data_IF_212195517432
#
_entry.id   IF_212195517432
#
_cell.length_a   1.000
_cell.length_b   1.000
_cell.length_c   1.000
_cell.angle_alpha   90.00
_cell.angle_beta   90.00
_cell.angle_gamma   90.00
#
_symmetry.space_group_name_H-M   'P 1'
#
loop_
_entity.id
_entity.type
_entity.pdbx_description
1 polymer ?
#
# COMPACT_ATOMS: atom_id res chain seq x y z
N UNK A 1 6.87 -19.35 23.77
CA UNK A 1 6.98 -18.62 23.08
C UNK A 1 8.22 -17.61 22.47
N UNK A 2 8.91 -17.81 21.56
CA UNK A 2 9.93 -17.59 21.42
C UNK A 2 10.46 -15.94 22.22
N UNK A 3 11.78 -16.20 22.37
CA UNK A 3 12.51 -14.69 23.07
C UNK A 3 12.81 -14.00 21.70
N UNK A 4 13.30 -14.39 20.70
CA UNK A 4 13.45 -13.24 19.56
C UNK A 4 11.64 -12.94 19.42
N UNK A 5 10.64 -13.29 19.14
CA UNK A 5 9.45 -13.02 18.77
C UNK A 5 9.06 -11.90 19.81
N UNK A 6 9.10 -12.48 21.05
CA UNK A 6 8.80 -10.99 22.26
C UNK A 6 9.84 -9.45 22.38
N UNK A 7 11.15 -10.17 21.91
CA UNK A 7 11.95 -8.99 21.40
C UNK A 7 11.73 -7.92 20.54
N UNK A 8 10.99 -8.82 18.89
CA UNK A 8 10.45 -8.03 17.56
C UNK A 8 8.63 -7.24 18.17
N UNK A 9 8.02 -8.02 18.83
CA UNK A 9 7.27 -7.04 19.40
C UNK A 9 7.52 -6.06 21.01
N UNK A 10 8.69 -5.91 21.15
CA UNK A 10 9.36 -5.11 22.29
C UNK A 10 9.54 -4.02 21.61
N UNK A 11 10.74 -4.36 20.04
CA UNK A 11 10.69 -3.52 19.15
C UNK A 11 9.48 -2.37 18.32
N UNK A 12 8.73 -3.26 17.84
CA UNK A 12 7.30 -2.93 17.36
C UNK A 12 6.87 -1.89 18.52
N UNK A 13 6.64 -2.18 19.64
CA UNK A 13 5.37 -1.42 20.32
C UNK A 13 6.58 -0.52 20.76
N UNK A 14 7.60 -0.39 21.12
CA UNK A 14 8.49 0.90 20.80
C UNK A 14 8.34 2.27 19.95
N UNK A 15 8.63 0.93 18.89
CA UNK A 15 8.36 2.19 17.54
C UNK A 15 6.73 2.81 17.33
N UNK A 16 6.49 2.26 18.00
CA UNK A 16 4.84 2.42 17.91
C UNK A 16 4.32 3.85 18.75
N UNK A 17 4.81 3.87 19.77
CA UNK A 17 4.91 4.71 20.94
C UNK A 17 5.82 5.66 21.10
N UNK A 18 6.70 5.70 19.90
CA UNK A 18 7.62 6.66 20.28
C UNK A 18 7.20 7.51 18.56
N UNK A 19 7.72 7.90 17.68
CA UNK A 19 7.73 9.06 16.75
C UNK A 19 6.40 8.55 15.49
N UNK A 20 5.71 7.90 15.95
CA UNK A 20 4.00 7.30 15.11
C UNK A 20 2.98 7.46 16.19
N UNK A 21 3.10 8.50 16.49
CA UNK A 21 1.59 8.83 17.54
C UNK A 21 1.07 10.39 17.10
N UNK A 22 0.87 10.53 16.07
CA UNK A 22 0.54 12.01 15.44
C UNK A 22 1.83 12.60 15.59
N UNK A 23 2.81 12.76 15.49
CA UNK A 23 4.02 13.33 15.72
C UNK A 23 4.02 13.80 14.09
N UNK A 24 3.80 15.74 14.06
CA UNK A 24 4.39 16.37 12.66
C UNK A 24 5.92 16.37 12.75
N UNK A 25 6.33 16.68 11.31
CA UNK A 25 8.09 16.26 10.46
C UNK A 25 8.14 17.38 10.02
N UNK A 26 8.99 18.19 9.66
CA UNK A 26 8.87 19.10 8.72
C UNK A 26 10.00 18.58 7.50
N UNK A 27 9.55 19.23 6.56
CA UNK A 27 10.53 18.19 4.98
C UNK A 27 10.73 20.20 4.37
N UNK A 28 11.47 19.80 3.05
CA UNK A 28 11.79 20.93 2.29
C UNK A 28 10.41 20.54 0.83
N UNK A 29 9.93 21.64 1.34
CA UNK A 29 9.03 21.98 0.07
C UNK A 29 9.52 22.33 -1.34
N UNK A 30 10.66 22.96 -1.22
CA UNK A 30 11.28 23.29 -2.31
C UNK A 30 12.25 21.94 -3.18
N UNK A 31 12.55 21.32 -2.40
CA UNK A 31 12.65 19.87 -2.71
C UNK A 31 11.82 18.66 -2.98
N UNK A 32 10.65 18.89 -2.34
CA UNK A 32 9.49 17.68 -2.24
C UNK A 32 8.26 18.80 -2.87
N UNK A 33 8.33 19.56 -3.63
CA UNK A 33 6.89 20.46 -4.19
C UNK A 33 5.56 19.05 -4.57
N UNK A 34 4.93 18.50 -3.49
CA UNK A 34 4.51 17.65 -3.51
C UNK A 34 2.53 18.28 -3.51
N UNK A 35 2.58 19.46 -3.17
CA UNK A 35 1.16 20.93 -3.39
C UNK A 35 1.23 21.15 -4.71
N UNK A 36 2.41 21.47 -5.43
CA UNK A 36 2.86 21.76 -6.76
C UNK A 36 2.30 20.58 -7.80
N UNK A 37 3.15 19.96 -7.36
CA UNK A 37 2.65 18.54 -8.01
C UNK A 37 0.99 18.16 -8.30
N UNK A 38 0.30 18.34 -6.82
CA UNK A 38 -1.33 17.72 -6.81
C UNK A 38 -1.92 18.86 -8.12
N UNK A 39 -1.19 20.49 -7.85
CA UNK A 39 -1.81 21.22 -8.64
C UNK A 39 -1.82 20.68 -10.13
N UNK A 40 -0.48 20.38 -10.44
CA UNK A 40 -0.23 20.28 -12.23
C UNK A 40 -1.05 19.31 -12.61
N UNK A 41 -1.44 18.39 -11.83
CA UNK A 41 -2.38 16.75 -12.04
C UNK A 41 -4.16 17.22 -11.92
N UNK A 42 -4.12 18.51 -11.13
CA UNK A 42 -5.73 18.53 -11.23
C UNK A 42 -5.78 19.38 -12.64
N UNK A 43 -5.03 20.57 -12.97
CA UNK A 43 -5.14 21.40 -14.06
C UNK A 43 -4.83 19.72 -15.52
N UNK A 44 -4.29 19.39 -15.76
CA UNK A 44 -3.84 17.94 -16.49
C UNK A 44 -5.70 17.18 -16.77
N UNK A 45 -6.05 17.40 -15.24
CA UNK A 45 -7.44 17.02 -15.76
C UNK A 45 -8.55 17.71 -15.96
N UNK A 46 -8.28 18.80 -16.64
CA UNK A 46 -8.98 19.72 -16.98
C UNK A 46 -9.12 20.98 -16.44
N UNK A 47 -9.06 20.40 -15.29
CA UNK A 47 -9.74 22.09 -14.09
C UNK A 47 -9.29 22.96 -14.42
N UNK A 48 -9.31 24.35 -14.72
CA UNK A 48 -8.34 25.66 -14.33
C UNK A 48 -8.43 25.81 -12.87
N UNK A 49 -7.60 25.52 -11.92
CA UNK A 49 -7.48 25.75 -10.79
C UNK A 49 -6.76 26.48 -10.40
N UNK A 50 -6.19 27.23 -9.90
CA UNK A 50 -4.41 28.21 -9.50
C UNK A 50 -4.27 27.56 -8.12
N UNK A 51 -5.28 27.59 -7.04
CA UNK A 51 -5.19 27.32 -5.45
C UNK A 51 -5.97 25.77 -5.35
N UNK A 52 -5.21 24.86 -4.78
CA UNK A 52 -5.74 23.81 -4.24
C UNK A 52 -7.18 23.98 -3.31
N UNK A 53 -6.91 25.07 -2.46
CA UNK A 53 -8.39 25.20 -1.70
C UNK A 53 -9.37 25.75 -2.12
N UNK A 54 -9.01 26.08 -3.48
CA UNK A 54 -10.72 26.79 -3.87
C UNK A 54 -10.60 25.85 -5.34
N UNK A 55 -10.83 24.33 -5.31
CA UNK A 55 -11.40 23.13 -6.35
C UNK A 55 -12.44 23.14 -5.99
N UNK A 56 -13.47 23.52 -4.91
CA UNK A 56 -14.69 24.02 -4.62
C UNK A 56 -15.47 24.50 -5.73
N UNK A 57 -14.88 26.11 -5.74
CA UNK A 57 -15.23 26.52 -6.96
C UNK A 57 -15.59 25.76 -8.79
N UNK A 58 -14.27 25.78 -8.53
CA UNK A 58 -14.06 25.43 -10.11
C UNK A 58 -14.42 23.77 -10.92
N UNK A 59 -14.96 22.89 -9.80
CA UNK A 59 -14.52 21.41 -9.93
C UNK A 59 -16.13 20.83 -9.37
N UNK A 60 -17.00 20.84 -10.30
CA UNK A 60 -18.45 20.43 -10.22
C UNK A 60 -18.42 19.15 -9.04
N UNK A 61 -19.40 19.27 -8.40
CA UNK A 61 -19.43 18.08 -6.94
C UNK A 61 -19.33 16.92 -7.37
N UNK A 62 -20.14 16.48 -8.59
CA UNK A 62 -20.05 15.20 -9.17
C UNK A 62 -19.03 14.54 -9.47
N UNK A 63 -18.27 15.60 -10.19
CA UNK A 63 -16.71 15.46 -11.08
C UNK A 63 -16.18 14.79 -9.94
N UNK A 64 -15.68 15.45 -8.40
CA UNK A 64 -14.93 15.42 -7.51
C UNK A 64 -14.42 14.25 -7.11
N UNK A 65 -15.27 13.22 -7.06
CA UNK A 65 -14.91 11.55 -7.13
C UNK A 65 -13.91 10.86 -7.83
N UNK A 66 -14.60 11.14 -9.41
CA UNK A 66 -13.38 10.88 -10.14
C UNK A 66 -12.28 11.68 -10.35
N UNK A 67 -12.31 12.61 -10.05
CA UNK A 67 -10.76 13.73 -10.11
C UNK A 67 -10.00 13.08 -8.89
N UNK A 68 -10.02 12.67 -7.74
CA UNK A 68 -9.80 11.93 -6.71
C UNK A 68 -9.02 11.19 -7.27
N UNK A 69 -9.99 9.82 -7.98
CA UNK A 69 -9.55 8.31 -8.31
C UNK A 69 -8.40 8.68 -9.75
N UNK A 70 -8.57 9.76 -10.03
CA UNK A 70 -7.55 9.98 -11.24
C UNK A 70 -6.35 10.60 -9.92
N UNK A 71 -6.01 11.35 -9.59
CA UNK A 71 -4.96 11.63 -8.60
C UNK A 71 -4.84 10.66 -8.06
N UNK A 72 -5.25 9.64 -7.60
CA UNK A 72 -4.77 8.54 -6.83
C UNK A 72 -3.43 7.26 -7.76
N UNK A 73 -4.63 7.50 -8.90
CA UNK A 73 -3.87 6.78 -10.44
C UNK A 73 -2.71 7.70 -10.98
N UNK A 74 -2.32 8.66 -10.86
CA UNK A 74 -1.06 9.42 -10.95
C UNK A 74 -0.23 9.40 -10.31
N UNK A 75 -0.40 8.89 -8.91
CA UNK A 75 0.43 8.72 -7.89
C UNK A 75 1.57 7.50 -8.59
N UNK A 76 1.06 6.83 -9.59
CA UNK A 76 2.16 5.50 -9.66
C UNK A 76 2.62 5.95 -10.84
N UNK A 77 3.05 7.60 -11.45
CA UNK A 77 3.68 8.06 -12.17
C UNK A 77 5.38 7.62 -11.58
N UNK A 78 5.95 7.32 -12.44
CA UNK A 78 7.51 7.20 -12.21
C UNK A 78 8.63 8.53 -11.34
N UNK A 79 8.24 9.59 -11.74
CA UNK A 79 9.06 10.62 -10.99
C UNK A 79 8.74 11.32 -10.00
N UNK A 80 7.24 11.41 -9.71
CA UNK A 80 6.26 11.13 -8.36
C UNK A 80 7.14 9.84 -7.37
N UNK A 81 7.30 8.55 -7.91
CA UNK A 81 7.36 7.53 -7.01
C UNK A 81 9.06 7.46 -6.71
N UNK A 82 9.74 8.59 -7.35
CA UNK A 82 11.31 8.94 -7.13
C UNK A 82 11.17 9.35 -6.23
N UNK A 83 10.36 10.48 -6.20
CA UNK A 83 10.36 11.69 -4.93
C UNK A 83 9.63 11.37 -4.60
N UNK A 84 8.62 10.21 -3.62
CA UNK A 84 8.17 9.98 -2.51
C UNK A 84 9.34 8.88 -1.79
N UNK A 85 10.11 8.14 -2.61
CA UNK A 85 11.14 7.48 -2.28
C UNK A 85 12.26 8.07 -1.53
N UNK A 86 12.71 9.19 -1.86
CA UNK A 86 13.70 9.92 -1.25
C UNK A 86 13.10 10.45 -0.27
N UNK A 87 11.91 11.35 -0.22
CA UNK A 87 11.21 11.38 0.96
C UNK A 87 11.03 10.62 2.28
N UNK A 88 10.98 9.33 1.45
CA UNK A 88 10.72 8.18 2.53
C UNK A 88 12.51 7.77 3.20
N UNK A 89 13.09 7.70 2.62
CA UNK A 89 14.43 7.65 2.81
C UNK A 89 15.38 8.71 3.55
N UNK A 90 14.85 9.83 3.11
CA UNK A 90 15.60 10.94 3.83
C UNK A 90 14.75 11.77 5.17
N UNK A 91 13.57 12.13 4.86
CA UNK A 91 12.76 12.69 6.01
C UNK A 91 12.10 11.41 6.53
N UNK A 92 11.38 10.69 5.87
CA UNK A 92 10.64 10.28 7.03
C UNK A 92 11.35 8.50 7.98
N UNK A 93 12.18 7.95 7.10
CA UNK A 93 12.88 6.65 7.62
C UNK A 93 13.29 7.38 8.77
N UNK A 94 14.44 8.42 8.97
CA UNK A 94 15.19 9.05 9.92
C UNK A 94 14.00 9.67 11.49
N UNK A 95 13.24 9.99 11.09
CA UNK A 95 12.21 11.13 11.41
C UNK A 95 11.29 9.98 12.33
N UNK A 96 11.48 8.82 11.76
CA UNK A 96 10.34 7.77 12.24
C UNK A 96 11.13 6.79 12.73
N UNK A 97 12.81 6.65 13.06
CA UNK A 97 13.15 5.74 13.34
C UNK A 97 13.51 4.14 12.52
N UNK A 98 12.87 4.13 10.87
CA UNK A 98 12.52 2.89 10.53
C UNK A 98 14.29 2.51 10.17
N UNK A 99 14.46 0.96 9.98
CA UNK A 99 15.28 0.18 9.70
C UNK A 99 14.95 -0.61 7.75
N UNK A 100 15.81 -0.52 7.07
CA UNK A 100 15.82 -0.99 6.37
C UNK A 100 15.69 -2.59 5.89
N UNK A 101 15.01 -3.18 5.24
CA UNK A 101 14.24 -3.05 4.19
C UNK A 101 13.18 -2.36 4.15
N UNK A 102 13.02 -1.35 3.82
CA UNK A 102 12.00 -0.62 3.66
C UNK A 102 11.02 -0.86 2.19
N UNK A 103 9.66 -0.59 2.65
CA UNK A 103 8.72 -0.90 1.41
C UNK A 103 7.56 0.66 1.38
N UNK A 104 7.40 0.60 0.61
CA UNK A 104 5.88 1.98 0.52
C UNK A 104 4.99 1.87 -0.13
N UNK A 105 3.51 2.37 0.24
CA UNK A 105 2.66 1.50 -0.69
C UNK A 105 2.12 2.20 -2.00
N UNK A 106 2.03 0.97 -2.69
CA UNK A 106 2.11 1.37 -4.25
C UNK A 106 1.44 2.18 -5.49
N UNK A 107 0.19 2.93 -4.44
CA UNK A 107 -0.42 3.75 -4.90
C UNK A 107 -1.08 5.04 -3.79
N UNK A 108 -0.58 5.79 -3.83
CA UNK A 108 -0.68 7.24 -2.50
C UNK A 108 -2.55 7.50 -2.39
N UNK A 109 -2.81 7.71 -1.20
CA UNK A 109 -4.70 8.33 -1.44
C UNK A 109 -4.39 9.64 -1.46
N UNK A 110 -4.49 10.12 -2.65
CA UNK A 110 -5.59 11.41 -2.36
C UNK A 110 -6.71 11.81 -1.85
N UNK A 111 -6.84 12.58 -1.31
CA UNK A 111 -7.71 13.31 -0.25
C UNK A 111 -8.64 14.44 -0.97
N UNK A 112 -9.68 14.86 -1.42
CA UNK A 112 -10.26 16.28 -1.43
C UNK A 112 -10.92 16.22 -0.48
N UNK A 113 -11.30 17.13 0.18
CA UNK A 113 -12.31 17.44 1.60
C UNK A 113 -12.99 19.00 1.02
N UNK A 114 -13.91 19.28 0.48
CA UNK A 114 -14.60 20.52 0.45
C UNK A 114 -15.23 20.72 1.32
N UNK A 115 -15.16 21.60 1.43
CA UNK A 115 -16.03 23.15 2.83
C UNK A 115 -17.82 22.20 2.71
N UNK A 116 -18.65 22.47 3.76
CA UNK A 116 -19.64 22.01 3.99
C UNK A 116 -20.65 21.10 3.18
N UNK A 117 -20.24 19.75 3.41
CA UNK A 117 -19.90 18.85 2.88
C UNK A 117 -20.71 17.39 3.98
N UNK A 118 -21.74 17.58 5.26
CA UNK A 118 -21.77 16.69 6.45
C UNK A 118 -21.24 14.96 5.19
N UNK A 119 -21.99 14.44 4.13
CA UNK A 119 -22.12 13.47 3.42
C UNK A 119 -20.64 13.02 3.04
N UNK A 120 -19.66 13.65 3.12
CA UNK A 120 -18.41 13.24 2.94
C UNK A 120 -17.37 12.99 3.81
N UNK A 121 -17.82 12.76 4.98
CA UNK A 121 -16.73 13.21 6.57
C UNK A 121 -16.85 11.58 6.76
N UNK A 122 -15.45 11.16 6.44
CA UNK A 122 -15.03 9.99 6.70
C UNK A 122 -15.16 10.15 8.23
N UNK A 123 -15.81 9.06 8.74
CA UNK A 123 -15.42 8.14 10.05
C UNK A 123 -14.77 7.87 10.61
N UNK A 124 -14.75 8.21 12.00
CA UNK A 124 -13.48 8.13 12.83
C UNK A 124 -13.48 6.74 13.03
N UNK A 125 -12.29 6.08 12.68
CA UNK A 125 -11.62 4.66 12.66
C UNK A 125 -10.07 4.81 13.14
N UNK A 126 -9.94 3.78 13.19
CA UNK A 126 -8.44 2.90 13.05
C UNK A 126 -7.91 2.17 11.60
N UNK A 127 -6.52 2.10 11.20
CA UNK A 127 -6.54 1.27 10.22
C UNK A 127 -6.11 0.18 10.51
N UNK A 128 -6.56 -0.60 11.67
CA UNK A 128 -6.54 -2.10 11.82
C UNK A 128 -8.07 -2.86 11.16
N UNK A 129 -9.18 -1.88 11.47
CA UNK A 129 -10.42 -2.12 11.01
C UNK A 129 -10.37 -2.07 9.52
N UNK A 130 -9.36 -1.47 8.60
CA UNK A 130 -9.53 -1.83 7.19
C UNK A 130 -8.69 -2.64 6.75
N UNK A 131 -8.01 -3.30 8.03
CA UNK A 131 -7.16 -4.65 7.64
C UNK A 131 -5.70 -4.26 7.29
N UNK A 132 -5.04 -3.36 7.71
CA UNK A 132 -3.97 -2.90 7.95
C UNK A 132 -3.28 -3.88 9.48
N UNK A 133 -1.92 -4.11 9.08
CA UNK A 133 -1.18 -4.92 10.42
C UNK A 133 -0.38 -3.41 11.52
N UNK A 134 -0.41 -3.82 12.46
CA UNK A 134 0.80 -3.06 13.49
C UNK A 134 1.97 -2.38 12.63
N UNK A 135 2.45 -3.89 11.72
CA UNK A 135 3.76 -3.49 10.92
C UNK A 135 3.48 -2.09 9.69
N UNK A 136 2.35 -1.67 9.59
CA UNK A 136 2.26 -0.46 8.83
C UNK A 136 2.16 0.72 9.45
N UNK A 137 2.58 2.00 8.88
CA UNK A 137 2.87 3.12 9.29
C UNK A 137 2.27 4.11 8.67
N UNK A 138 1.15 4.85 8.77
CA UNK A 138 0.96 6.04 8.21
C UNK A 138 1.59 7.16 8.25
N UNK A 139 1.26 7.94 7.06
CA UNK A 139 2.07 9.19 6.38
C UNK A 139 0.89 9.89 6.20
N UNK A 140 0.54 11.43 6.83
CA UNK A 140 -0.82 11.57 5.99
C UNK A 140 0.57 13.85 5.98
N UNK A 141 0.32 14.01 4.61
CA UNK A 141 0.57 15.23 4.19
C UNK A 141 -0.56 15.73 3.73
N UNK A 142 -0.74 17.18 4.46
CA UNK A 142 -1.80 18.13 3.85
C UNK A 142 -0.92 18.96 2.70
N UNK A 143 -1.43 19.18 1.62
CA UNK A 143 -1.14 19.96 0.46
C UNK A 143 -2.10 21.65 0.72
N UNK A 144 -2.67 21.81 1.72
CA UNK A 144 -2.98 22.60 1.85
C UNK A 144 -3.09 23.19 3.50
N UNK A 145 -2.71 24.19 3.76
CA UNK A 145 -2.60 25.00 4.82
C UNK A 145 -3.26 24.61 6.23
N UNK A 146 -2.94 23.92 7.25
CA UNK A 146 -4.22 24.00 8.00
C UNK A 146 -3.76 24.12 9.35
N UNK A 147 -2.13 24.92 9.52
CA UNK A 147 -1.54 25.16 10.69
C UNK A 147 -2.52 26.22 11.86
N UNK A 148 -3.57 27.10 10.97
CA UNK A 148 -4.17 28.00 11.87
C UNK A 148 -5.35 27.24 12.70
N UNK A 149 -5.69 27.46 13.74
CA UNK A 149 -7.00 27.57 14.73
C UNK A 149 -8.17 27.19 14.28
N UNK A 150 -8.25 28.43 13.00
CA UNK A 150 -9.47 28.27 12.54
C UNK A 150 -9.78 27.56 11.03
N UNK A 151 -8.42 27.04 10.58
CA UNK A 151 -8.89 25.63 9.85
C UNK A 151 -9.05 24.13 10.61
N UNK A 152 -9.39 24.33 11.96
CA UNK A 152 -9.27 22.65 12.37
C UNK A 152 -10.79 21.93 11.74
N UNK A 153 -11.27 22.45 11.53
CA UNK A 153 -12.46 21.27 11.16
C UNK A 153 -11.92 21.31 9.45
N UNK A 154 -11.41 21.49 8.94
CA UNK A 154 -10.53 21.21 7.62
C UNK A 154 -9.32 19.84 7.68
N UNK A 155 -9.54 20.08 8.84
CA UNK A 155 -8.19 19.11 8.88
C UNK A 155 -8.29 17.75 9.82
N UNK A 156 -7.16 16.24 9.97
CA UNK A 156 -7.56 15.13 9.92
C UNK A 156 -7.37 15.40 11.62
N UNK A 157 -8.38 14.98 12.78
CA UNK A 157 -8.52 14.76 13.71
C UNK A 157 -7.83 13.21 14.25
N UNK A 158 -7.13 12.88 15.47
CA UNK A 158 -6.34 11.80 15.99
C UNK A 158 -6.27 12.01 17.57
N UNK A 159 -6.79 10.85 18.09
CA UNK A 159 -6.40 10.64 19.30
C UNK A 159 -5.20 9.92 19.95
N UNK A 160 -4.84 9.99 20.76
CA UNK A 160 -3.13 9.39 21.21
C UNK A 160 -3.34 7.55 21.19
N UNK A 161 -2.15 7.10 21.11
CA UNK A 161 -1.72 5.90 20.97
C UNK A 161 -3.08 4.59 22.20
N UNK A 162 -2.59 4.92 23.42
CA UNK A 162 -2.92 4.33 24.61
C UNK A 162 -4.62 4.90 24.27
N UNK A 163 -5.08 6.06 24.38
CA UNK A 163 -6.49 6.13 24.35
C UNK A 163 -7.20 5.85 23.17
N UNK A 164 -6.55 5.79 21.87
CA UNK A 164 -7.46 4.91 21.06
C UNK A 164 -7.69 3.53 21.38
N UNK A 165 -6.58 3.01 21.74
CA UNK A 165 -6.57 1.31 21.94
C UNK A 165 -7.55 1.43 23.01
N UNK A 166 -7.79 1.90 24.07
CA UNK A 166 -8.97 1.70 25.35
C UNK A 166 -10.24 2.14 24.33
N UNK A 167 -10.33 3.50 23.40
CA UNK A 167 -11.65 3.47 22.88
C UNK A 167 -12.27 2.26 22.05
N UNK A 168 -11.45 2.09 20.95
CA UNK A 168 -11.53 0.63 20.24
C UNK A 168 -12.44 -0.23 21.16
N UNK A 169 -11.76 -0.75 22.16
CA UNK A 169 -12.11 -1.88 23.41
C UNK A 169 -13.40 -1.86 23.49
N UNK A 170 -13.84 -0.53 24.14
CA UNK A 170 -14.82 0.43 24.44
C UNK A 170 -15.71 0.45 23.56
N UNK A 171 -15.51 0.75 22.44
CA UNK A 171 -16.76 0.12 21.36
C UNK A 171 -16.94 -0.82 20.97
N UNK A 172 -16.23 -1.87 21.13
CA UNK A 172 -16.34 -3.18 20.57
C UNK A 172 -16.96 -4.37 21.57
N UNK A 173 -16.83 -3.51 22.52
CA UNK A 173 -17.41 -4.36 23.97
C UNK A 173 -18.47 -3.86 23.74
N UNK A 174 -19.12 -2.71 23.66
CA UNK A 174 -20.60 -2.18 23.66
C UNK A 174 -21.18 -1.94 22.28
N UNK A 175 -20.41 -2.82 21.74
CA UNK A 175 -21.15 -3.54 20.25
C UNK A 175 -21.60 -2.14 19.47
N UNK A 176 -20.81 -0.45 19.47
CA UNK A 176 -21.47 0.51 19.28
C UNK A 176 -21.59 0.81 17.61
N UNK A 177 -22.45 1.52 17.23
CA UNK A 177 -22.64 2.08 15.46
C UNK A 177 -21.41 2.98 15.85
N UNK A 178 -21.54 3.36 13.81
CA UNK A 178 -20.20 4.33 13.61
C UNK A 178 -20.70 5.66 14.05
N UNK A 179 -22.01 6.37 14.24
CA UNK A 179 -22.16 7.41 14.48
C UNK A 179 -22.11 7.77 16.32
N UNK A 180 -22.34 6.73 17.13
CA UNK A 180 -22.00 6.91 18.42
C UNK A 180 -20.57 6.37 18.29
N UNK A 181 -19.61 5.58 17.74
CA UNK A 181 -18.22 5.47 17.78
C UNK A 181 -17.61 7.00 17.81
N UNK A 182 -17.92 7.33 16.38
CA UNK A 182 -17.48 9.29 15.61
C UNK A 182 -17.97 10.36 16.84
N UNK A 183 -19.13 10.03 17.06
CA UNK A 183 -19.16 10.75 18.43
C UNK A 183 -18.54 10.39 19.22
N UNK A 184 -18.19 9.44 20.14
CA UNK A 184 -17.35 9.33 21.08
C UNK A 184 -15.89 10.02 21.12
N UNK A 185 -15.49 9.01 19.77
CA UNK A 185 -13.83 9.40 19.48
C UNK A 185 -13.91 10.68 19.36
N UNK A 186 -14.88 11.38 18.81
CA UNK A 186 -14.48 13.06 18.07
C UNK A 186 -13.86 13.63 19.73
N UNK A 187 -14.98 13.55 20.93
CA UNK A 187 -14.70 13.91 22.04
C UNK A 187 -13.40 13.86 23.01
N UNK A 188 -12.87 12.87 22.17
CA UNK A 188 -10.92 12.48 22.75
C UNK A 188 -10.22 12.85 21.98
N UNK A 189 -10.55 13.81 20.70
CA UNK A 189 -9.73 13.63 19.41
C UNK A 189 -9.48 14.81 19.48
N UNK A 190 -8.07 15.83 18.85
CA UNK A 190 -7.78 17.02 18.82
C UNK A 190 -7.08 16.76 17.04
N UNK A 191 -7.34 18.19 16.38
CA UNK A 191 -7.06 18.39 15.23
C UNK A 191 -5.51 18.45 15.05
N UNK A 192 -5.13 18.08 14.08
CA UNK A 192 -3.77 18.32 13.34
C UNK A 192 -3.46 19.93 12.50
N UNK A 193 -2.04 20.48 13.63
CA UNK A 193 -2.17 21.53 12.48
C UNK A 193 -0.77 21.70 11.91
N UNK A 194 -0.78 20.86 10.41
CA UNK A 194 0.09 20.83 9.47
C UNK A 194 -0.25 21.72 8.40
N UNK A 195 1.20 22.04 7.38
CA UNK A 195 0.30 22.64 6.33
C UNK A 195 1.25 22.23 4.99
N UNK A 196 1.62 22.65 3.57
CA UNK A 196 2.76 22.24 3.19
C UNK A 196 3.81 22.19 3.42
N UNK A 197 5.08 21.49 3.52
CA UNK A 197 6.82 21.22 3.91
C UNK A 197 6.35 21.10 5.69
N UNK A 198 5.12 19.81 5.65
CA UNK A 198 5.14 19.10 7.23
C UNK A 198 4.37 17.91 6.75
N UNK A 199 4.54 16.65 6.91
CA UNK A 199 3.96 15.52 7.32
C UNK A 199 3.59 14.90 8.63
N UNK A 200 2.88 14.34 9.16
CA UNK A 200 2.23 13.44 10.55
C UNK A 200 2.39 12.17 10.06
N UNK A 201 3.34 11.74 10.98
CA UNK A 201 3.35 9.98 11.56
C UNK A 201 2.88 9.94 12.44
N UNK A 202 2.16 8.87 12.48
CA UNK A 202 0.84 8.09 13.06
C UNK A 202 1.04 6.77 12.54
N UNK A 203 0.49 5.25 13.64
CA UNK A 203 0.08 4.23 13.22
C UNK A 203 -1.19 3.69 13.28
N UNK A 204 -1.40 2.52 12.61
CA UNK A 204 -2.46 1.90 12.26
C UNK A 204 -3.43 1.96 13.50
N UNK A 205 -3.03 2.02 14.94
CA UNK A 205 -3.91 1.86 15.35
C UNK A 205 -4.48 3.09 16.43
N UNK A 206 -3.82 4.48 16.17
CA UNK A 206 -4.61 5.86 15.87
C UNK A 206 -5.80 5.61 15.56
N UNK A 207 -7.28 6.07 16.44
CA UNK A 207 -8.03 6.33 15.82
C UNK A 207 -7.87 7.91 15.11
N UNK A 208 -8.49 8.14 14.29
CA UNK A 208 -8.68 9.36 13.46
C UNK A 208 -9.61 9.03 12.67
N UNK A 209 -10.42 10.95 12.31
CA UNK A 209 -11.12 10.38 11.30
C UNK A 209 -11.10 12.21 11.00
N UNK A 210 -12.78 12.73 10.55
CA UNK A 210 -12.60 14.14 9.83
C UNK A 210 -14.09 14.44 10.67
N UNK A 211 -13.90 15.81 10.61
CA UNK A 211 -15.15 16.28 10.85
C UNK A 211 -15.94 17.45 9.70
N UNK A 212 -17.09 17.82 9.77
CA UNK A 212 -17.63 18.69 8.14
C UNK A 212 -16.62 19.77 8.64
N UNK A 213 -16.01 19.81 7.13
CA UNK A 213 -15.23 21.41 7.23
C UNK A 213 -16.33 22.88 6.66
N UNK A 214 -15.77 23.32 7.88
CA UNK A 214 -16.45 24.48 7.75
C UNK A 214 -15.70 26.22 7.75
N UNK A 215 -14.37 25.43 7.05
CA UNK A 215 -13.65 26.70 6.30
C UNK A 215 -13.59 27.63 5.40
N UNK A 216 -14.67 27.11 4.57
CA UNK A 216 -15.10 27.79 3.45
C UNK A 216 -14.11 27.43 2.42
N UNK A 217 -13.09 26.77 2.88
CA UNK A 217 -11.78 26.14 1.82
C UNK A 217 -12.31 24.63 1.91
N UNK A 218 -11.32 24.46 0.61
CA UNK A 218 -10.98 23.06 -0.19
C UNK A 218 -9.91 22.66 0.70
N UNK A 219 -10.09 21.17 1.58
CA UNK A 219 -8.65 20.48 1.91
C UNK A 219 -8.37 19.06 1.36
N UNK A 220 -7.17 19.28 0.53
CA UNK A 220 -6.31 18.73 0.04
C UNK A 220 -4.96 18.11 0.58
N UNK A 221 -5.42 16.44 0.81
CA UNK A 221 -3.91 15.95 1.23
C UNK A 221 -3.63 14.81 0.99
N UNK A 222 -2.75 14.08 0.90
CA UNK A 222 -2.22 12.51 0.28
C UNK A 222 -1.74 12.01 2.00
N UNK A 223 -2.29 10.72 1.60
CA UNK A 223 -1.99 9.78 2.70
C UNK A 223 -1.16 8.44 2.09
N UNK A 224 -0.04 7.80 2.51
CA UNK A 224 0.36 6.81 1.92
C UNK A 224 0.96 5.65 3.61
N UNK A 225 1.46 4.51 3.56
CA UNK A 225 1.79 3.79 3.96
C UNK A 225 3.22 3.51 3.56
N UNK A 226 4.29 3.35 5.18
CA UNK A 226 5.67 2.94 4.66
C UNK A 226 5.43 1.39 6.55
N UNK A 227 6.70 0.57 5.57
CA UNK A 227 6.25 -0.74 6.12
C UNK A 227 7.81 -1.11 6.23
N UNK A 228 8.30 -1.71 7.37
CA UNK A 228 9.94 -2.26 7.58
C UNK A 228 9.89 -3.74 7.32
N UNK A 229 11.10 -4.80 7.03
CA UNK A 229 11.02 -6.01 6.25
C UNK A 229 10.94 -6.94 7.80
N UNK A 230 11.75 -6.08 8.67
CA UNK A 230 11.79 -6.64 10.41
C UNK A 230 10.23 -7.32 10.78
N UNK A 231 9.10 -6.34 10.20
CA UNK A 231 7.98 -7.13 10.49
C UNK A 231 6.95 -7.15 9.44
N UNK A 232 7.31 -7.02 8.24
CA UNK A 232 7.02 -8.03 6.86
C UNK A 232 5.52 -8.84 7.06
N UNK A 233 5.44 -8.84 8.31
CA UNK A 233 4.66 -10.52 8.59
C UNK A 233 3.50 -9.92 9.70
N UNK A 234 3.53 -8.76 10.24
CA UNK A 234 2.86 -7.61 10.67
C UNK A 234 1.91 -6.93 9.69
N UNK A 235 1.52 -7.02 8.93
CA UNK A 235 1.13 -5.90 7.37
C UNK A 235 -0.42 -6.52 7.16
N UNK A 236 -0.83 -7.62 7.66
CA UNK A 236 -2.13 -8.49 7.83
C UNK A 236 -2.59 -8.20 6.20
N UNK A 237 -3.75 -7.62 5.91
CA UNK A 237 -3.78 -7.97 4.86
C UNK A 237 -3.82 -6.71 3.68
N UNK A 238 -2.64 -6.30 4.29
CA UNK A 238 -1.22 -5.84 3.09
C UNK A 238 -0.69 -6.24 2.99
N UNK A 239 -0.81 -7.29 2.56
CA UNK A 239 0.94 -7.84 2.04
C UNK A 239 2.41 -7.13 1.13
N UNK A 240 3.24 -7.66 1.46
CA UNK A 240 4.21 -6.77 0.29
C UNK A 240 4.03 -6.74 -0.97
N UNK A 241 4.35 -6.27 -2.01
CA UNK A 241 4.38 -6.32 -3.44
C UNK A 241 2.75 -5.94 -3.98
N UNK A 242 2.07 -6.88 -3.19
CA UNK A 242 0.48 -6.39 -3.71
C UNK A 242 0.33 -4.86 -3.46
N UNK A 243 0.39 -4.63 -1.93
CA UNK A 243 -0.25 -3.37 -1.84
C UNK A 243 0.56 -2.29 -1.77
N UNK A 244 2.60 -2.94 -1.24
CA UNK A 244 3.28 -2.01 -1.16
C UNK A 244 4.38 -2.33 -2.41
N UNK A 245 5.53 -1.67 -2.44
CA UNK A 245 6.53 -2.17 -3.26
C UNK A 245 7.95 -1.55 -2.60
N UNK A 246 8.77 -2.47 -2.70
CA UNK A 246 10.13 -2.36 -1.66
C UNK A 246 10.93 -1.27 -2.43
N UNK A 247 11.25 -0.48 -1.53
CA UNK A 247 11.99 0.74 -1.36
C UNK A 247 13.39 0.34 -1.85
N UNK A 248 14.24 0.86 -3.44
CA UNK A 248 15.36 0.55 -3.48
C UNK A 248 16.19 1.48 -2.79
N UNK A 249 17.57 0.39 -2.50
CA UNK A 249 18.67 1.24 -1.80
C UNK A 249 19.56 2.34 -2.50
N UNK A 250 18.79 2.48 -3.88
CA UNK A 250 19.45 3.33 -4.44
C UNK A 250 18.56 3.45 -6.04
N UNK A 251 19.18 4.93 -6.66
CA UNK A 251 18.84 5.13 -8.13
C UNK A 251 19.06 3.78 -9.12
N UNK A 252 20.10 3.11 -9.07
CA UNK A 252 20.55 2.31 -10.09
C UNK A 252 19.49 0.70 -9.74
N UNK A 253 19.24 0.46 -8.70
CA UNK A 253 18.51 -0.45 -8.24
C UNK A 253 17.29 -0.13 -8.90
N UNK A 254 16.89 1.11 -8.53
CA UNK A 254 15.45 1.54 -9.08
C UNK A 254 15.00 1.41 -10.15
N UNK A 255 15.86 2.07 -11.16
CA UNK A 255 16.07 2.03 -13.04
C UNK A 255 16.23 0.49 -13.12
N UNK A 256 17.09 -0.23 -12.66
CA UNK A 256 16.88 -1.91 -13.14
C UNK A 256 15.99 -2.86 -12.98
N UNK A 257 15.33 -2.30 -11.33
CA UNK A 257 13.70 -3.19 -11.48
C UNK A 257 12.62 -2.35 -12.56
N UNK A 258 12.74 -0.90 -12.50
CA UNK A 258 11.98 -0.91 -13.52
C UNK A 258 12.22 -1.38 -15.11
N UNK A 259 13.02 -1.24 -15.22
CA UNK A 259 13.50 -2.06 -16.83
C UNK A 259 13.29 -3.09 -16.55
N UNK A 260 13.28 -3.72 -15.89
CA UNK A 260 12.86 -5.27 -15.44
C UNK A 260 11.29 -5.52 -15.72
N UNK A 261 10.86 -5.09 -15.28
CA UNK A 261 9.08 -5.30 -14.84
C UNK A 261 8.38 -4.58 -16.25
N UNK A 262 9.30 -3.87 -17.33
CA UNK A 262 8.44 -3.32 -18.23
C UNK A 262 8.48 -4.35 -19.49
N UNK A 263 9.43 -5.29 -19.21
CA UNK A 263 10.20 -5.90 -20.17
C UNK A 263 8.64 -6.87 -20.96
N UNK A 264 8.55 -6.62 -22.15
CA UNK A 264 7.64 -7.88 -22.39
C UNK A 264 8.28 -9.10 -23.07
N UNK A 265 7.94 -10.24 -22.67
CA UNK A 265 8.45 -11.52 -22.31
C UNK A 265 7.11 -12.19 -23.21
N UNK A 266 8.06 -12.70 -24.43
CA UNK A 266 7.45 -13.68 -25.23
C UNK A 266 8.58 -15.09 -25.71
N UNK A 267 7.68 -16.21 -25.47
CA UNK A 267 8.72 -17.36 -26.05
C UNK A 267 8.02 -18.25 -27.06
N UNK A 268 8.66 -19.67 -27.48
CA UNK A 268 7.31 -20.70 -27.67
C UNK A 268 6.58 -21.31 -27.13
N UNK A 269 6.63 -21.26 -26.00
CA UNK A 269 6.30 -21.98 -24.42
C UNK A 269 4.43 -21.68 -24.45
N UNK A 270 3.72 -23.05 -24.48
CA UNK A 270 2.07 -23.52 -24.08
C UNK A 270 2.41 -21.96 -22.63
N UNK A 271 1.68 -21.29 -22.81
CA UNK A 271 0.88 -20.22 -21.84
C UNK A 271 -0.29 -20.84 -20.62
N UNK A 272 0.22 -20.98 -19.36
CA UNK A 272 -1.22 -21.34 -18.79
C UNK A 272 -1.88 -20.58 -17.51
N UNK A 273 -2.92 -20.30 -17.59
CA UNK A 273 -3.43 -19.82 -15.84
C UNK A 273 -3.30 -20.44 -14.97
N UNK A 274 -2.68 -20.67 -14.19
CA UNK A 274 -2.72 -21.17 -12.55
C UNK A 274 -3.66 -20.78 -11.77
N UNK A 275 -4.51 -21.37 -11.07
CA UNK A 275 -5.11 -20.91 -10.34
C UNK A 275 -5.10 -21.67 -8.54
N UNK A 276 -5.38 -21.02 -7.85
CA UNK A 276 -5.47 -21.96 -6.06
C UNK A 276 -5.19 -20.84 -4.89
N UNK A 277 -5.38 -21.22 -4.01
CA UNK A 277 -5.36 -21.07 -2.98
C UNK A 277 -5.50 -21.34 -1.19
N UNK A 278 -4.38 -22.56 -2.24
CA UNK A 278 -3.74 -23.46 -1.03
C UNK A 278 -2.71 -22.96 0.15
N UNK A 279 -2.42 -22.21 -0.14
CA UNK A 279 -1.46 -21.21 0.62
C UNK A 279 -2.08 -20.30 1.96
N UNK A 280 -1.90 -20.66 2.97
CA UNK A 280 -2.03 -19.30 4.29
C UNK A 280 -2.36 -18.02 3.72
N UNK A 281 -1.40 -17.52 2.73
CA UNK A 281 -1.52 -16.16 2.12
C UNK A 281 -2.31 -15.91 0.99
N UNK A 282 -2.67 -16.69 0.84
CA UNK A 282 -3.85 -17.03 -0.73
C UNK A 282 -5.21 -17.51 -0.29
N UNK A 283 -5.37 -18.34 0.86
CA UNK A 283 -6.25 -18.87 0.89
C UNK A 283 -8.12 -17.93 1.22
N UNK A 284 -7.41 -16.38 1.53
CA UNK A 284 -8.89 -15.61 1.42
C UNK A 284 -8.59 -15.24 -0.08
N UNK A 285 -8.08 -15.90 -0.97
CA UNK A 285 -8.52 -14.94 -2.71
C UNK A 285 -9.09 -16.31 -3.23
N UNK A 286 -11.01 -16.05 -3.32
CA UNK A 286 -10.96 -17.25 -4.40
C UNK A 286 -10.73 -16.99 -5.23
N UNK A 287 -10.64 -18.61 -6.34
CA UNK A 287 -10.30 -18.83 -7.33
C UNK A 287 -10.69 -17.65 -8.47
N UNK A 288 -12.28 -17.45 -8.15
CA UNK A 288 -12.87 -16.64 -9.44
C UNK A 288 -12.31 -15.10 -9.43
N UNK A 289 -11.99 -14.69 -8.32
CA UNK A 289 -11.47 -13.24 -8.37
C UNK A 289 -9.98 -13.63 -8.62
N UNK A 290 -9.54 -14.58 -8.35
CA UNK A 290 -7.86 -14.69 -9.11
C UNK A 290 -7.88 -14.45 -10.73
N UNK A 291 -8.74 -14.94 -11.34
CA UNK A 291 -9.12 -15.50 -12.58
C UNK A 291 -9.55 -14.08 -13.20
N UNK A 292 -10.11 -13.06 -12.87
CA UNK A 292 -10.77 -11.81 -13.03
C UNK A 292 -9.28 -10.65 -13.09
N UNK A 293 -8.51 -11.02 -12.01
CA UNK A 293 -7.02 -10.18 -11.99
C UNK A 293 -6.08 -10.68 -13.14
N UNK A 294 -5.91 -12.07 -13.30
CA UNK A 294 -5.33 -12.38 -14.49
C UNK A 294 -5.89 -12.14 -15.77
N UNK A 295 -7.06 -12.48 -16.09
CA UNK A 295 -7.54 -12.06 -17.30
C UNK A 295 -7.37 -10.42 -17.54
N UNK A 296 -7.12 -9.45 -16.42
CA UNK A 296 -6.92 -8.21 -16.86
C UNK A 296 -5.60 -8.13 -17.09
N UNK A 297 -4.47 -8.68 -16.72
CA UNK A 297 -3.32 -8.81 -16.18
C UNK A 297 -2.44 -8.88 -18.25
N UNK A 298 -3.23 -10.05 -17.85
CA UNK A 298 -3.36 -10.85 -19.79
C UNK A 298 -3.04 -9.70 -21.18
N UNK A 299 -4.78 -9.10 -20.50
CA UNK A 299 -5.51 -8.17 -21.60
C UNK A 299 -4.26 -7.46 -21.55
N UNK A 300 -3.85 -6.63 -20.53
CA UNK A 300 -2.81 -5.02 -20.46
C UNK A 300 -1.50 -5.88 -21.02
N UNK A 301 -1.25 -6.90 -21.29
CA UNK A 301 0.56 -7.59 -21.49
C UNK A 301 0.28 -8.15 -22.95
N UNK A 302 -0.92 -8.52 -23.81
CA UNK A 302 -0.74 -9.31 -24.76
C UNK A 302 -0.20 -10.79 -24.79
N UNK A 303 -0.89 -11.27 -23.07
CA UNK A 303 -0.61 -12.46 -22.96
C UNK A 303 -2.08 -13.28 -22.99
N UNK A 304 -1.80 -14.19 -24.11
CA UNK A 304 -3.08 -15.03 -24.34
C UNK A 304 -2.86 -17.12 -23.82
N UNK A 305 -3.29 -16.96 -22.84
CA UNK A 305 -2.95 -18.31 -21.95
C UNK A 305 -4.06 -19.70 -22.84
N UNK A 306 -3.79 -20.31 -23.18
CA UNK A 306 -4.04 -21.53 -23.99
C UNK A 306 -4.83 -22.53 -23.06
N UNK A 307 -5.31 -22.82 -22.04
CA UNK A 307 -6.00 -23.30 -20.96
C UNK A 307 -5.69 -22.71 -19.41
N UNK A 308 -6.33 -23.16 -18.55
CA UNK A 308 -6.29 -23.02 -16.87
C UNK A 308 -6.09 -24.18 -15.96
N UNK A 309 -5.06 -24.42 -15.49
CA UNK A 309 -4.71 -25.68 -14.66
C UNK A 309 -5.27 -25.03 -13.20
N UNK A 310 -6.18 -25.85 -12.38
CA UNK A 310 -6.25 -25.42 -10.34
C UNK A 310 -4.99 -26.87 -9.82
N UNK A 311 -4.93 -26.24 -8.82
CA UNK A 311 -4.12 -26.91 -7.79
C UNK A 311 -4.53 -28.18 -7.33
N UNK A 312 -4.53 -29.04 -6.87
CA UNK A 312 -5.44 -30.01 -6.09
C UNK A 312 -5.43 -29.67 -4.45
N UNK A 313 -6.62 -29.71 -3.93
CA UNK A 313 -6.67 -28.77 -2.83
C UNK A 313 -5.93 -29.71 -1.83
N UNK A 314 -6.16 -28.97 -0.94
CA UNK A 314 -4.96 -29.50 0.18
C UNK A 314 -3.67 -29.77 -0.07
N UNK A 315 -3.02 -30.00 -1.47
CA UNK A 315 -1.77 -30.06 -1.72
C UNK A 315 -0.54 -29.56 -1.58
N UNK A 316 -0.08 -29.41 -0.71
CA UNK A 316 0.63 -27.20 -0.15
C UNK A 316 2.24 -28.30 -1.10
N UNK A 317 2.49 -28.94 -1.46
CA UNK A 317 3.62 -29.59 -1.94
C UNK A 317 3.58 -28.60 -3.85
N UNK A 318 2.00 -28.74 -4.24
CA UNK A 318 1.78 -27.61 -5.35
C UNK A 318 2.39 -28.77 -6.39
N UNK A 319 1.60 -30.09 -6.74
CA UNK A 319 1.95 -30.96 -7.94
C UNK A 319 1.56 -30.53 -9.03
N UNK A 320 0.48 -29.67 -9.50
CA UNK A 320 0.20 -29.03 -10.53
C UNK A 320 1.06 -28.58 -11.09
N UNK A 321 1.50 -27.30 -10.37
CA UNK A 321 2.02 -26.36 -10.94
C UNK A 321 3.94 -26.97 -11.01
N UNK A 322 4.31 -27.81 -10.02
CA UNK A 322 5.73 -28.87 -10.48
C UNK A 322 5.62 -29.05 -11.98
N UNK A 323 4.28 -30.09 -12.58
CA UNK A 323 4.05 -30.32 -13.72
C UNK A 323 3.82 -29.51 -14.42
N UNK A 324 3.37 -28.15 -14.31
CA UNK A 324 3.62 -26.81 -15.70
C UNK A 324 5.06 -26.47 -15.83
N UNK A 325 5.94 -27.00 -14.22
CA UNK A 325 7.48 -26.23 -14.55
C UNK A 325 8.07 -27.26 -15.31
N UNK A 326 7.95 -28.86 -14.99
CA UNK A 326 8.58 -30.12 -15.86
C UNK A 326 8.37 -30.37 -16.48
N UNK A 327 6.92 -30.80 -16.67
CA UNK A 327 6.94 -31.69 -17.87
C UNK A 327 6.31 -30.80 -18.58
N UNK A 328 5.09 -30.11 -18.47
CA UNK A 328 4.61 -29.07 -19.44
C UNK A 328 5.68 -28.01 -19.90
N UNK A 329 6.70 -27.89 -18.82
CA UNK A 329 7.71 -26.71 -19.45
C UNK A 329 6.50 -25.57 -20.18
N UNK A 330 5.72 -25.22 -19.25
CA UNK A 330 4.98 -23.65 -19.79
C UNK A 330 5.33 -22.78 -18.92
N UNK A 331 5.08 -21.79 -19.96
CA UNK A 331 4.91 -20.30 -18.85
C UNK A 331 3.90 -20.63 -17.84
N UNK A 332 3.60 -19.61 -17.26
CA UNK A 332 2.40 -19.62 -15.52
C UNK A 332 2.11 -18.37 -15.86
N UNK A 333 0.79 -17.94 -15.94
CA UNK A 333 -0.01 -16.81 -15.32
C UNK A 333 -0.43 -17.09 -13.29
N UNK A 334 0.10 -16.41 -12.70
CA UNK A 334 -0.90 -16.84 -11.36
C UNK A 334 -0.66 -15.55 -10.71
N UNK A 335 -1.55 -16.02 -9.54
CA UNK A 335 -2.09 -14.84 -8.78
C UNK A 335 -1.25 -13.85 -8.09
N UNK A 336 -0.13 -14.69 -7.29
CA UNK A 336 0.79 -14.22 -6.77
C UNK A 336 2.33 -14.63 -6.17
N UNK A 337 3.40 -14.22 -6.10
CA UNK A 337 4.14 -14.45 -5.43
C UNK A 337 4.22 -15.25 -4.30
N UNK A 338 3.38 -15.03 -3.18
CA UNK A 338 3.05 -15.54 -2.46
C UNK A 338 1.99 -17.29 -2.35
N UNK A 339 1.22 -17.35 -4.05
CA UNK A 339 0.96 -18.84 -3.98
C UNK A 339 2.50 -19.44 -4.28
N UNK A 340 3.35 -19.62 -4.37
CA UNK A 340 4.73 -20.56 -4.15
C UNK A 340 4.53 -21.06 -3.01
N UNK A 341 5.29 -22.22 -3.11
CA UNK A 341 5.83 -23.06 -1.82
C UNK A 341 5.99 -22.62 -0.74
N UNK A 342 5.68 -22.26 0.38
CA UNK A 342 6.06 -21.63 1.81
C UNK A 342 7.41 -21.91 1.91
N UNK A 343 8.06 -23.10 2.48
CA UNK A 343 9.20 -23.51 2.56
C UNK A 343 9.98 -22.54 1.38
N UNK A 344 11.10 -22.36 1.82
CA UNK A 344 11.88 -21.71 1.29
C UNK A 344 12.57 -23.05 0.23
N UNK A 345 13.25 -23.74 0.78
CA UNK A 345 13.84 -24.83 0.07
C UNK A 345 13.24 -25.53 -1.51
N UNK A 346 11.79 -25.90 -1.31
CA UNK A 346 11.03 -25.89 -1.97
C UNK A 346 10.29 -25.15 -3.40
N UNK A 347 10.27 -23.81 -3.03
CA UNK A 347 9.85 -22.83 -3.38
C UNK A 347 11.02 -22.69 -4.56
N UNK A 348 12.50 -22.51 -3.98
CA UNK A 348 13.60 -22.46 -4.86
C UNK A 348 13.72 -23.07 -6.00
N UNK A 349 13.64 -24.53 -5.34
CA UNK A 349 13.86 -25.84 -6.27
C UNK A 349 13.08 -25.52 -7.39
N UNK A 350 11.48 -25.24 -7.17
CA UNK A 350 10.56 -24.94 -8.17
C UNK A 350 10.33 -23.74 -9.03
N UNK A 351 11.41 -22.55 -8.64
CA UNK A 351 11.50 -21.75 -9.42
C UNK A 351 12.98 -21.78 -10.04
N UNK A 352 13.96 -22.40 -9.87
CA UNK A 352 15.26 -23.30 -10.58
C UNK A 352 14.50 -24.12 -11.95
N UNK A 353 13.73 -24.58 -11.18
CA UNK A 353 12.95 -25.21 -12.53
C UNK A 353 12.42 -25.11 -13.71
N UNK A 354 11.55 -23.59 -13.02
CA UNK A 354 11.29 -22.87 -14.54
C UNK A 354 12.10 -22.35 -15.02
N UNK A 355 13.24 -21.73 -14.44
CA UNK A 355 14.44 -21.53 -15.08
C UNK A 355 15.18 -22.00 -16.16
N UNK A 356 15.66 -23.51 -15.57
CA UNK A 356 16.03 -24.46 -16.07
C UNK A 356 15.07 -24.90 -17.71
N UNK A 357 14.28 -24.94 -17.37
CA UNK A 357 12.81 -24.73 -18.45
C UNK A 357 12.87 -23.41 -19.46
N UNK A 358 13.48 -22.32 -19.01
CA UNK A 358 13.50 -21.44 -20.38
C UNK A 358 11.82 -20.86 -19.92
N UNK A 359 11.08 -21.57 -19.22
CA UNK A 359 10.13 -20.50 -19.04
C UNK A 359 9.66 -19.84 -18.09
N UNK A 360 8.49 -18.77 -18.19
CA UNK A 360 8.20 -17.47 -17.54
C UNK A 360 6.99 -17.45 -17.10
N UNK A 361 7.31 -17.02 -15.56
CA UNK A 361 6.20 -17.12 -14.46
C UNK A 361 5.89 -15.96 -14.24
N UNK A 362 4.27 -15.40 -14.50
CA UNK A 362 4.42 -14.23 -14.19
C UNK A 362 3.13 -13.76 -12.66
N UNK A 363 3.51 -12.94 -11.83
CA UNK A 363 3.08 -12.99 -10.67
C UNK A 363 1.78 -11.67 -10.29
N UNK A 364 0.80 -11.92 -10.84
CA UNK A 364 -0.22 -10.62 -11.30
C UNK A 364 -0.17 -9.66 -10.29
N UNK A 365 -0.34 -10.00 -8.86
CA UNK A 365 -0.83 -9.15 -7.88
C UNK A 365 0.37 -8.19 -7.65
N UNK A 366 1.51 -8.64 -7.18
CA UNK A 366 2.65 -7.89 -7.51
C UNK A 366 2.59 -7.40 -8.89
N UNK A 367 2.68 -7.36 -9.95
CA UNK A 367 2.89 -7.11 -11.22
C UNK A 367 4.49 -7.26 -11.56
N UNK A 368 5.09 -8.91 -10.78
CA UNK A 368 6.57 -9.08 -11.23
C UNK A 368 6.17 -10.26 -12.32
N UNK A 369 7.27 -10.90 -12.62
CA UNK A 369 7.87 -11.99 -13.30
C UNK A 369 8.99 -12.74 -12.84
N UNK A 370 9.46 -13.93 -13.38
CA UNK A 370 10.78 -14.55 -13.26
C UNK A 370 10.51 -14.98 -14.91
N UNK A 371 12.12 -14.68 -15.55
CA UNK A 371 12.40 -15.29 -16.43
C UNK A 371 13.89 -15.26 -16.72
N UNK A 372 14.89 -15.04 -15.41
CA UNK A 372 16.01 -15.10 -15.17
C UNK A 372 16.68 -14.77 -13.28
N UNK A 373 17.93 -15.06 -13.62
CA UNK A 373 18.32 -15.24 -12.36
C UNK A 373 17.59 -13.69 -11.11
N UNK A 374 18.17 -12.78 -11.81
CA UNK A 374 17.87 -11.39 -11.18
C UNK A 374 16.30 -11.04 -11.33
N UNK A 375 15.39 -11.81 -11.64
CA UNK A 375 14.13 -12.01 -11.07
C UNK A 375 13.82 -13.02 -9.91
N UNK A 376 14.60 -14.07 -10.22
CA UNK A 376 14.47 -15.07 -8.96
C UNK A 376 15.12 -14.19 -7.34
N UNK A 377 16.20 -13.53 -7.81
CA UNK A 377 16.37 -12.51 -6.70
C UNK A 377 15.91 -11.63 -6.22
N UNK A 378 14.55 -10.82 -7.16
CA UNK A 378 13.61 -10.17 -6.78
C UNK A 378 12.51 -10.18 -5.50
N UNK A 379 11.96 -11.90 -6.69
CA UNK A 379 11.28 -12.42 -6.08
C UNK A 379 11.52 -13.01 -4.75
N UNK A 380 12.53 -13.57 -4.16
CA UNK A 380 13.13 -13.60 -3.13
C UNK A 380 13.54 -12.50 -2.09
N UNK A 381 13.51 -11.37 -2.69
CA UNK A 381 13.57 -10.36 -1.73
C UNK A 381 12.34 -9.76 -1.11
N UNK A 382 11.48 -9.92 -1.78
CA UNK A 382 10.17 -9.74 -1.53
C UNK A 382 9.52 -11.14 -0.53
N UNK A 383 9.89 -12.21 -0.73
CA UNK A 383 9.39 -13.54 0.36
C UNK A 383 10.06 -12.76 1.75
N UNK A 384 11.42 -12.48 1.46
CA UNK A 384 12.54 -12.36 2.74
C UNK A 384 11.72 -11.26 3.32
N UNK A 385 11.30 -10.24 2.78
CA UNK A 385 10.89 -8.68 3.05
C UNK A 385 9.39 -9.07 4.22
N UNK A 386 8.51 -9.85 3.45
CA UNK A 386 7.23 -10.52 4.15
C UNK A 386 7.85 -11.74 4.95
N UNK A 387 8.77 -12.11 5.15
CA UNK A 387 8.92 -13.17 6.15
C UNK A 387 8.04 -14.21 5.78
N UNK A 388 7.76 -14.57 4.39
CA UNK A 388 6.95 -15.59 3.91
C UNK A 388 7.66 -17.18 3.61
N UNK A 389 7.32 -18.00 5.24
CA UNK A 389 8.47 -19.36 5.50
C UNK A 389 8.37 -19.44 6.60
#
# INVERSE_FOLDING_TARGET
MDEAQAELDRALEASLRGAWDGRIVAYDEARFPLAGWALERVRAHGWAVDDLTRIHEQVPLDAVFGLTKRLCADTRDPALRALVEDLVREVIAPAGGLVAPLAVQRALNVRIMLPDRPQAVFPFHTGLLYGHGPGSRSVWLPLTDLRRPADATASMYIVGLERSRALIREASDERRSVEAMSARFLAESRPLHAGPGELVLFNQENVHGNVVNRTGKTRVSVDFRVAEGRFGDRLARKPAGGYFALLPTDADEARARAARAARVLHNDRPTVSYLHNATPATAGAPVHLQRYMLAEYCAARGIAPEFELFELDAMKHLPTLWHAASALRANVVMYSVFALPQATTERVALLEAFLAGGAVVHFVNEGMHLADAADLADVEALCAFARYG
#
